data_IF_567332977278
#
_entry.id   IF_567332977278
#
_cell.length_a   1.000
_cell.length_b   1.000
_cell.length_c   1.000
_cell.angle_alpha   90.00
_cell.angle_beta   90.00
_cell.angle_gamma   90.00
#
_symmetry.space_group_name_H-M   'P 1'
#
loop_
_entity.id
_entity.type
_entity.pdbx_description
1 polymer ?
#
# COMPACT_ATOMS: atom_id res chain seq x y z
N UNK A 1 -9.48 56.13 35.10
CA UNK A 1 -9.83 55.11 35.01
C UNK A 1 -11.26 55.09 33.94
N UNK A 2 -11.47 54.31 33.19
CA UNK A 2 -12.51 54.17 32.19
C UNK A 2 -12.35 54.26 30.85
N UNK A 3 -12.34 53.80 29.83
CA UNK A 3 -12.24 54.44 28.17
C UNK A 3 -13.65 54.03 27.74
N UNK A 4 -13.18 54.56 25.96
CA UNK A 4 -14.41 54.44 25.19
C UNK A 4 -13.83 53.90 24.13
N UNK A 5 -13.90 53.11 23.25
CA UNK A 5 -13.57 52.28 22.03
C UNK A 5 -13.60 53.22 20.81
N UNK A 6 -12.66 53.73 20.30
CA UNK A 6 -13.38 54.49 18.94
C UNK A 6 -12.83 53.25 17.68
N UNK A 7 -14.21 52.76 17.07
CA UNK A 7 -14.15 51.68 15.51
C UNK A 7 -14.20 53.00 14.66
N UNK A 8 -12.66 52.75 13.91
CA UNK A 8 -12.66 53.79 13.04
C UNK A 8 -12.53 52.64 12.06
N UNK A 9 -13.87 52.30 11.00
CA UNK A 9 -13.63 51.90 10.02
C UNK A 9 -12.99 52.21 8.77
N UNK A 10 -11.74 51.78 8.76
CA UNK A 10 -11.15 52.86 7.52
C UNK A 10 -11.32 51.80 6.50
N UNK A 11 -11.80 52.08 5.66
CA UNK A 11 -11.81 51.67 4.31
C UNK A 11 -11.01 52.00 3.66
N UNK A 12 -9.31 51.33 3.61
CA UNK A 12 -8.36 51.15 2.53
C UNK A 12 -8.42 49.90 1.33
N UNK A 13 -8.48 49.85 0.06
CA UNK A 13 -8.16 48.76 -0.72
C UNK A 13 -7.06 48.63 -0.74
N UNK A 14 -6.69 47.49 0.48
CA UNK A 14 -5.37 46.75 0.31
C UNK A 14 -5.54 46.19 -1.39
N UNK A 15 -4.61 46.73 -1.88
CA UNK A 15 -3.94 46.12 -3.43
C UNK A 15 -3.28 45.00 -3.22
N UNK A 16 -3.43 44.12 -2.47
CA UNK A 16 -2.94 43.21 -2.28
C UNK A 16 -2.75 42.46 -3.79
N UNK A 17 -1.44 43.15 -4.16
CA UNK A 17 -0.57 42.91 -5.33
C UNK A 17 0.00 41.33 -4.94
N UNK A 18 -0.33 40.69 -5.26
CA UNK A 18 0.40 39.23 -5.22
C UNK A 18 1.80 39.48 -6.16
N UNK A 19 2.66 40.05 -5.02
CA UNK A 19 4.21 39.31 -6.24
C UNK A 19 4.33 38.25 -5.48
N UNK A 20 4.34 36.95 -6.30
CA UNK A 20 4.70 36.05 -6.59
C UNK A 20 6.46 36.24 -6.90
N UNK A 21 7.30 36.54 -5.05
CA UNK A 21 8.33 36.32 -5.85
C UNK A 21 8.41 35.07 -5.94
N UNK A 22 8.44 34.37 -7.49
CA UNK A 22 9.57 33.11 -7.69
C UNK A 22 10.62 33.44 -7.22
N UNK A 23 11.23 33.23 -5.78
CA UNK A 23 12.47 32.82 -5.41
C UNK A 23 12.88 31.51 -6.54
N UNK A 24 13.46 31.74 -7.70
CA UNK A 24 13.66 30.94 -8.73
C UNK A 24 15.34 30.73 -7.90
N UNK A 25 15.53 30.06 -6.73
CA UNK A 25 16.79 29.22 -6.00
C UNK A 25 16.27 28.02 -5.64
N UNK A 26 16.42 27.28 -6.66
CA UNK A 26 16.87 25.64 -7.24
C UNK A 26 18.19 25.95 -6.13
N UNK A 27 18.64 26.15 -4.98
CA UNK A 27 19.53 26.09 -4.70
C UNK A 27 19.72 24.28 -4.49
N UNK A 28 19.81 23.46 -5.17
CA UNK A 28 19.94 22.03 -4.96
C UNK A 28 21.22 21.93 -3.81
N UNK A 29 20.50 21.39 -2.80
CA UNK A 29 21.61 21.34 -1.38
C UNK A 29 23.32 20.68 -2.03
N UNK A 30 23.84 20.60 -1.68
CA UNK A 30 25.33 20.57 -1.87
C UNK A 30 25.44 18.85 -1.60
N UNK A 31 25.89 18.26 -2.69
CA UNK A 31 25.56 16.59 -2.93
C UNK A 31 26.18 16.36 -1.31
N UNK A 32 25.28 15.51 -0.52
CA UNK A 32 26.37 14.94 0.62
C UNK A 32 27.15 14.12 -0.01
N UNK A 33 28.21 13.99 0.75
CA UNK A 33 29.27 13.09 0.10
C UNK A 33 29.18 11.43 0.29
N UNK A 34 28.08 10.75 0.01
CA UNK A 34 27.73 9.56 0.14
C UNK A 34 29.27 8.42 -0.09
N UNK A 35 28.97 7.57 0.15
CA UNK A 35 30.06 6.42 0.18
C UNK A 35 29.77 6.14 -1.50
N UNK A 36 30.86 5.81 -2.18
CA UNK A 36 30.78 5.31 -3.67
C UNK A 36 30.04 3.45 -3.53
N UNK A 37 29.30 3.43 -4.70
CA UNK A 37 28.85 2.37 -5.03
C UNK A 37 30.02 0.88 -4.51
N UNK A 38 30.90 0.81 -4.98
CA UNK A 38 32.03 0.43 -5.43
C UNK A 38 32.56 -0.15 -4.32
N UNK A 39 32.94 0.64 -3.20
CA UNK A 39 33.20 0.59 -1.76
C UNK A 39 32.35 -0.32 -0.94
N UNK A 40 30.54 -0.68 -1.49
CA UNK A 40 29.47 -1.11 -0.34
C UNK A 40 29.53 -2.43 -1.05
N UNK A 41 29.31 -3.65 -0.01
CA UNK A 41 28.71 -4.77 -0.23
C UNK A 41 27.41 -5.31 0.39
N UNK A 42 26.23 -5.74 -0.78
CA UNK A 42 25.40 -5.78 -0.22
C UNK A 42 25.05 -7.49 -0.27
N UNK A 43 25.37 -8.39 0.79
CA UNK A 43 24.62 -9.49 1.57
C UNK A 43 23.01 -9.61 1.11
N UNK A 44 23.14 -11.29 0.56
CA UNK A 44 21.90 -11.74 0.88
C UNK A 44 21.66 -13.03 1.63
N UNK A 45 21.60 -13.08 3.15
CA UNK A 45 21.16 -14.30 3.64
C UNK A 45 20.35 -15.27 3.12
N UNK A 46 20.12 -16.58 3.45
CA UNK A 46 19.55 -17.91 3.72
C UNK A 46 18.13 -17.12 4.55
N UNK A 47 16.87 -17.47 3.88
CA UNK A 47 15.65 -17.79 5.18
C UNK A 47 15.78 -18.80 6.09
N UNK A 48 15.83 -18.96 7.21
CA UNK A 48 15.95 -19.88 8.04
C UNK A 48 14.38 -20.18 8.76
N UNK A 49 13.16 -19.30 8.52
CA UNK A 49 11.97 -19.41 8.77
C UNK A 49 11.20 -20.61 8.75
N UNK A 50 10.12 -21.36 8.89
CA UNK A 50 9.74 -22.51 8.74
C UNK A 50 8.89 -22.31 7.65
N UNK A 51 8.81 -22.97 6.43
CA UNK A 51 8.22 -22.89 5.17
C UNK A 51 8.34 -21.18 4.57
N UNK A 52 9.19 -20.08 4.55
CA UNK A 52 9.79 -19.19 3.97
C UNK A 52 10.43 -20.03 2.92
N UNK A 53 9.72 -19.57 1.41
CA UNK A 53 10.32 -20.17 0.67
C UNK A 53 10.84 -18.82 -0.54
N UNK A 54 10.71 -17.44 -0.10
CA UNK A 54 11.09 -16.14 -0.56
C UNK A 54 12.46 -16.52 -0.21
N UNK A 55 12.80 -15.02 -1.56
CA UNK A 55 14.41 -14.71 -1.22
C UNK A 55 14.31 -13.42 -1.35
N UNK A 56 15.04 -12.43 -0.71
CA UNK A 56 15.14 -11.01 -0.59
C UNK A 56 15.53 -10.79 -2.08
N UNK A 57 16.26 -11.23 -2.88
CA UNK A 57 16.65 -10.49 -4.26
C UNK A 57 16.90 -11.31 -5.52
N UNK A 58 16.41 -11.38 -6.79
CA UNK A 58 16.28 -12.29 -7.50
C UNK A 58 17.37 -11.79 -8.27
N UNK A 59 17.54 -13.07 -9.04
CA UNK A 59 19.07 -13.08 -10.46
C UNK A 59 19.04 -11.52 -10.91
N UNK A 60 17.52 -11.68 -11.55
CA UNK A 60 17.17 -10.33 -12.31
C UNK A 60 17.86 -9.05 -11.62
N UNK A 61 17.58 -8.47 -10.37
CA UNK A 61 17.99 -7.84 -9.51
C UNK A 61 19.08 -7.50 -9.42
N UNK A 62 19.93 -8.74 -9.28
CA UNK A 62 21.34 -8.57 -8.67
C UNK A 62 22.11 -8.27 -9.86
N UNK A 63 21.73 -8.47 -11.00
CA UNK A 63 22.83 -7.72 -12.67
C UNK A 63 22.13 -6.49 -12.45
N UNK A 64 21.07 -5.72 -11.84
CA UNK A 64 21.02 -4.10 -11.79
C UNK A 64 22.13 -3.87 -10.61
N UNK A 65 22.10 -4.56 -9.62
CA UNK A 65 23.13 -4.25 -8.56
C UNK A 65 24.87 -3.92 -8.73
N UNK A 66 24.84 -4.83 -9.84
CA UNK A 66 25.85 -5.16 -10.16
C UNK A 66 26.32 -3.85 -11.13
N UNK A 67 25.32 -4.33 -12.22
CA UNK A 67 25.77 -2.87 -12.77
C UNK A 67 25.86 -1.34 -12.04
N UNK A 68 25.49 -0.87 -10.97
CA UNK A 68 25.17 0.12 -10.16
C UNK A 68 26.52 0.25 -9.87
N UNK A 69 27.34 -1.37 -9.79
CA UNK A 69 28.60 -0.92 -9.12
C UNK A 69 28.87 -1.31 -7.79
N UNK A 70 28.15 -2.30 -7.13
CA UNK A 70 27.90 -2.67 -5.58
C UNK A 70 28.43 -4.34 -6.08
N UNK A 71 28.68 -4.57 -5.06
CA UNK A 71 29.38 -5.99 -4.52
C UNK A 71 28.33 -6.71 -3.83
N UNK A 72 27.56 -7.86 -4.73
CA UNK A 72 26.62 -8.85 -3.99
C UNK A 72 27.01 -10.29 -3.69
N UNK A 73 27.36 -10.38 -2.42
CA UNK A 73 27.24 -11.41 -1.45
C UNK A 73 25.82 -12.30 -1.42
N UNK A 74 25.81 -13.66 -1.88
CA UNK A 74 24.45 -14.17 -1.26
C UNK A 74 25.10 -15.74 -0.74
N UNK A 75 24.27 -15.94 0.13
CA UNK A 75 24.45 -17.20 0.98
C UNK A 75 24.20 -18.63 -0.40
N UNK A 76 24.86 -19.40 0.07
CA UNK A 76 24.68 -20.96 -0.57
C UNK A 76 23.41 -21.70 -0.05
N UNK A 77 22.79 -21.75 -1.15
CA UNK A 77 21.26 -22.20 -1.10
C UNK A 77 19.67 -21.25 -0.95
N UNK A 78 20.33 -20.21 -0.73
CA UNK A 78 19.59 -18.76 -0.37
C UNK A 78 18.10 -18.77 -1.65
N UNK A 79 18.60 -19.21 -2.61
CA UNK A 79 17.56 -18.80 -3.65
C UNK A 79 16.84 -20.25 -3.98
N UNK A 80 17.56 -21.37 -3.32
CA UNK A 80 16.83 -22.59 -3.80
C UNK A 80 15.45 -23.14 -3.71
N UNK A 81 15.40 -22.22 -2.69
CA UNK A 81 13.61 -23.06 -2.75
C UNK A 81 12.78 -21.74 -3.10
N UNK A 82 12.92 -20.89 -3.66
CA UNK A 82 12.31 -19.76 -4.74
C UNK A 82 12.34 -20.56 -5.76
N UNK A 83 13.36 -21.53 -6.32
CA UNK A 83 13.93 -22.34 -7.88
C UNK A 83 14.88 -21.70 -8.40
N UNK A 84 15.58 -20.25 -7.79
CA UNK A 84 16.75 -20.06 -7.54
C UNK A 84 18.04 -20.74 -7.77
N UNK A 85 18.77 -21.43 -8.66
CA UNK A 85 20.24 -21.97 -8.31
C UNK A 85 21.23 -21.11 -7.82
N UNK A 86 22.31 -21.87 -7.48
CA UNK A 86 23.39 -20.37 -7.40
C UNK A 86 23.84 -20.26 -8.66
N UNK A 87 23.87 -21.08 -9.78
CA UNK A 87 24.69 -21.00 -10.54
C UNK A 87 23.76 -19.84 -11.33
N UNK A 88 22.74 -19.55 -10.95
CA UNK A 88 21.83 -18.42 -11.76
C UNK A 88 22.25 -17.04 -10.97
N UNK A 89 22.95 -17.03 -10.28
CA UNK A 89 23.28 -15.80 -9.22
C UNK A 89 24.77 -15.79 -9.68
N UNK A 90 25.82 -16.66 -10.10
CA UNK A 90 27.17 -16.31 -10.00
C UNK A 90 27.32 -15.93 -11.69
N UNK A 91 26.60 -16.23 -12.44
CA UNK A 91 25.81 -15.74 -13.25
C UNK A 91 25.27 -14.28 -13.92
N UNK A 92 24.80 -13.73 -12.69
CA UNK A 92 24.18 -12.33 -12.89
C UNK A 92 25.14 -11.62 -11.89
N UNK A 93 26.79 -12.33 -11.45
CA UNK A 93 27.73 -11.67 -11.22
C UNK A 93 27.94 -11.39 -9.42
N UNK A 94 27.12 -12.07 -8.58
CA UNK A 94 27.51 -12.02 -7.43
C UNK A 94 28.06 -13.38 -7.25
N UNK A 95 28.93 -13.30 -5.90
CA UNK A 95 30.23 -14.19 -5.26
C UNK A 95 28.79 -15.25 -3.97
N UNK A 96 29.21 -16.25 -4.07
CA UNK A 96 28.51 -17.14 -3.33
C UNK A 96 29.64 -17.48 -2.31
N UNK A 97 28.80 -17.18 -1.02
CA UNK A 97 29.35 -16.90 0.16
C UNK A 97 28.87 -17.67 1.73
N UNK A 98 29.56 -18.43 2.52
CA UNK A 98 29.38 -18.99 3.74
C UNK A 98 28.14 -18.21 3.81
N UNK A 99 27.54 -18.32 5.67
CA UNK A 99 26.82 -17.62 6.28
C UNK A 99 27.29 -16.21 6.95
N UNK A 100 28.34 -16.56 7.81
CA UNK A 100 29.24 -15.28 8.26
C UNK A 100 29.56 -14.70 7.50
N UNK A 101 30.27 -14.95 5.92
CA UNK A 101 30.55 -13.51 5.48
C UNK A 101 29.38 -12.63 5.00
N UNK A 102 28.64 -13.67 4.47
CA UNK A 102 27.44 -12.72 4.13
C UNK A 102 26.70 -11.66 5.07
N UNK A 103 26.44 -12.26 6.11
CA UNK A 103 26.26 -11.35 7.59
C UNK A 103 27.17 -10.55 7.96
N UNK A 104 28.13 -10.11 7.40
CA UNK A 104 29.66 -8.45 7.09
C UNK A 104 29.30 -8.44 6.22
N UNK A 105 28.63 -8.19 5.24
CA UNK A 105 28.21 -7.44 4.36
C UNK A 105 27.70 -5.58 5.04
N UNK A 106 27.76 -4.73 3.90
CA UNK A 106 27.42 -3.38 4.25
C UNK A 106 25.77 -3.48 4.49
N UNK A 107 25.11 -3.98 3.87
CA UNK A 107 23.71 -4.17 3.43
C UNK A 107 23.63 -5.58 3.42
N UNK A 108 22.43 -5.73 4.55
CA UNK A 108 21.91 -7.23 4.48
C UNK A 108 20.27 -6.73 4.28
N UNK A 109 19.71 -7.77 3.02
CA UNK A 109 18.74 -7.37 2.31
C UNK A 109 17.70 -8.87 3.16
N UNK A 110 17.18 -9.04 3.33
CA UNK A 110 15.85 -10.21 4.43
C UNK A 110 14.65 -10.15 3.81
N UNK A 111 14.08 -10.85 4.18
CA UNK A 111 12.34 -10.70 3.93
C UNK A 111 12.13 -10.62 5.09
N UNK A 112 12.35 -11.97 6.15
CA UNK A 112 11.63 -11.97 7.65
C UNK A 112 12.48 -10.91 8.45
N UNK A 113 12.35 -10.79 9.55
CA UNK A 113 12.94 -10.22 10.74
C UNK A 113 13.76 -11.05 11.22
N UNK A 114 15.36 -10.87 11.76
CA UNK A 114 16.34 -11.87 12.05
C UNK A 114 15.30 -12.23 13.33
N UNK A 115 16.21 -13.49 13.80
CA UNK A 115 16.56 -13.96 14.56
C UNK A 115 17.13 -13.85 15.58
N UNK A 116 17.42 -14.14 17.00
CA UNK A 116 18.35 -13.18 17.96
C UNK A 116 19.86 -14.04 17.27
N UNK A 117 19.73 -15.23 17.18
CA UNK A 117 20.71 -15.53 16.53
C UNK A 117 21.60 -14.90 15.70
N UNK A 118 20.77 -14.92 14.39
CA UNK A 118 21.55 -13.83 13.42
C UNK A 118 21.54 -12.56 13.67
N UNK A 119 21.25 -11.87 14.57
CA UNK A 119 21.68 -10.35 15.17
C UNK A 119 23.10 -10.27 15.78
N UNK A 120 23.53 -11.71 16.24
CA UNK A 120 24.90 -11.49 16.92
C UNK A 120 26.08 -11.31 15.16
N UNK A 121 25.39 -12.00 14.40
CA UNK A 121 26.43 -11.83 13.37
C UNK A 121 26.37 -10.90 12.33
N UNK A 122 25.40 -10.09 12.66
CA UNK A 122 25.63 -8.51 11.99
C UNK A 122 26.61 -7.89 12.25
N UNK A 123 27.08 -7.08 11.39
CA UNK A 123 28.21 -6.28 11.87
C UNK A 123 27.76 -4.67 12.39
N UNK A 124 28.36 -4.42 13.09
CA UNK A 124 27.98 -3.27 13.74
C UNK A 124 27.90 -2.18 12.84
N UNK A 125 26.79 -0.78 12.99
CA UNK A 125 27.36 0.02 11.79
C UNK A 125 26.57 -0.21 10.67
N UNK A 126 26.05 -1.73 10.40
CA UNK A 126 25.24 -2.25 9.34
C UNK A 126 24.23 -1.88 8.82
N UNK A 127 23.86 -1.44 7.47
CA UNK A 127 22.81 -1.98 7.52
C UNK A 127 21.74 -2.77 6.94
N UNK A 128 20.49 -2.72 7.78
CA UNK A 128 19.66 -4.28 7.72
C UNK A 128 18.00 -3.05 6.91
N UNK A 129 17.98 -4.10 5.82
CA UNK A 129 16.51 -3.90 5.22
C UNK A 129 15.90 -4.88 5.42
N UNK A 130 14.74 -5.09 5.94
CA UNK A 130 13.71 -6.16 5.97
C UNK A 130 12.75 -6.03 6.94
N UNK A 131 11.47 -6.92 6.90
CA UNK A 131 10.12 -6.72 7.67
C UNK A 131 10.47 -6.88 8.80
N UNK A 132 10.49 -5.83 9.75
CA UNK A 132 10.95 -5.84 11.38
C UNK A 132 9.91 -5.89 12.35
N UNK A 133 8.45 -4.88 11.79
CA UNK A 133 7.33 -4.89 12.13
C UNK A 133 7.68 -4.49 13.72
N UNK A 134 8.19 -3.13 13.69
CA UNK A 134 8.42 -2.77 15.56
C UNK A 134 7.69 -2.29 16.52
N UNK A 135 6.46 -2.29 15.99
CA UNK A 135 5.51 -2.28 17.06
C UNK A 135 5.03 -3.53 17.99
N UNK A 136 5.72 -4.59 17.28
CA UNK A 136 5.36 -5.93 17.90
C UNK A 136 6.79 -6.58 18.79
N UNK A 137 7.70 -6.02 17.59
CA UNK A 137 9.01 -7.04 17.85
C UNK A 137 9.62 -5.55 18.79
N UNK A 138 9.60 -4.90 19.83
CA UNK A 138 10.39 -4.00 20.72
C UNK A 138 12.32 -4.45 21.17
N UNK A 139 11.76 -6.18 21.45
CA UNK A 139 13.24 -6.94 21.68
C UNK A 139 14.09 -6.78 20.87
N UNK A 140 13.89 -7.02 19.84
CA UNK A 140 14.98 -7.66 18.77
C UNK A 140 15.13 -5.94 18.13
N UNK A 141 14.30 -4.80 18.10
CA UNK A 141 14.80 -3.73 17.74
C UNK A 141 15.86 -3.01 18.69
N UNK A 142 15.46 -3.24 20.19
CA UNK A 142 16.50 -2.62 21.30
C UNK A 142 17.91 -3.83 21.04
N UNK A 143 17.73 -5.11 20.32
CA UNK A 143 19.48 -5.60 20.44
C UNK A 143 20.13 -5.41 19.13
N UNK A 144 19.24 -4.87 18.08
CA UNK A 144 19.59 -4.36 16.72
C UNK A 144 20.27 -2.36 17.07
N UNK A 145 19.51 -2.08 18.47
CA UNK A 145 20.03 -0.67 18.57
C UNK A 145 21.29 -0.59 19.36
N UNK A 146 21.04 -1.73 20.52
CA UNK A 146 22.79 -1.94 21.24
C UNK A 146 23.81 -2.20 20.11
N UNK A 147 23.20 -2.73 19.16
CA UNK A 147 24.75 -3.33 17.95
C UNK A 147 25.02 -1.81 17.45
N UNK A 148 24.33 -0.16 17.04
CA UNK A 148 24.22 0.89 16.14
C UNK A 148 23.89 0.26 14.67
N UNK A 149 23.13 -1.44 14.54
CA UNK A 149 22.56 -0.91 13.10
C UNK A 149 21.50 -0.21 12.43
N UNK A 150 21.83 0.44 11.39
CA UNK A 150 20.33 1.03 10.72
C UNK A 150 19.61 0.19 10.18
N UNK A 151 18.52 0.28 10.85
CA UNK A 151 17.83 -0.53 10.84
C UNK A 151 16.07 -0.19 9.40
N UNK A 152 16.15 -0.80 8.30
CA UNK A 152 15.24 -0.12 7.78
C UNK A 152 14.16 -1.37 7.58
N UNK A 153 12.24 -1.07 8.41
CA UNK A 153 11.50 -1.76 8.29
C UNK A 153 10.96 -1.60 7.01
N UNK A 154 10.89 -2.58 6.19
CA UNK A 154 10.04 -2.42 5.33
C UNK A 154 8.60 -2.91 5.57
N UNK A 155 7.42 -2.33 4.75
CA UNK A 155 5.89 -1.98 5.55
C UNK A 155 5.54 -2.46 4.48
N UNK A 156 4.62 -3.51 4.39
CA UNK A 156 4.09 -3.37 3.06
C UNK A 156 2.19 -2.80 3.05
N UNK A 157 1.88 -1.82 2.27
CA UNK A 157 1.07 -1.21 1.79
C UNK A 157 -0.47 -2.40 1.77
N UNK A 158 0.08 -4.00 1.99
CA UNK A 158 -1.20 -4.86 2.07
C UNK A 158 -2.13 -4.96 3.17
N UNK A 159 -1.74 -4.24 3.98
CA UNK A 159 -2.59 -4.24 5.25
C UNK A 159 -3.52 -2.44 5.06
N UNK A 160 -3.55 -1.87 3.77
CA UNK A 160 -4.38 -0.58 4.30
C UNK A 160 -4.68 0.00 3.08
N UNK A 161 -5.41 -0.80 2.17
CA UNK A 161 -5.95 -0.76 1.05
C UNK A 161 -7.67 -0.93 1.00
N UNK A 162 -8.47 -0.18 1.67
CA UNK A 162 -9.64 -0.11 1.39
C UNK A 162 -10.15 -0.96 0.20
N UNK A 163 -11.02 -2.18 0.39
CA UNK A 163 -11.37 -3.00 -1.01
C UNK A 163 -12.27 -1.81 -2.21
N UNK A 164 -12.21 -2.35 -3.20
CA UNK A 164 -12.89 -1.50 -3.73
C UNK A 164 -14.68 -1.71 -3.70
N UNK A 165 -15.39 -0.12 -3.87
CA UNK A 165 -16.69 -0.26 -3.59
C UNK A 165 -17.44 -0.28 -4.87
N UNK A 166 -18.45 -1.18 -5.09
CA UNK A 166 -19.15 -1.74 -6.08
C UNK A 166 -20.52 -1.60 -6.11
N UNK A 167 -21.18 -1.14 -6.96
CA UNK A 167 -22.70 -0.77 -6.24
C UNK A 167 -23.42 -1.77 -7.75
N UNK A 168 -23.87 -2.32 -7.99
CA UNK A 168 -24.95 -3.44 -8.76
C UNK A 168 -26.20 -2.79 -8.53
N UNK A 169 -26.76 -2.13 -9.98
CA UNK A 169 -28.01 -1.69 -10.20
C UNK A 169 -28.77 -2.91 -10.59
N UNK A 170 -29.75 -3.40 -10.31
CA UNK A 170 -30.91 -4.83 -10.84
C UNK A 170 -30.08 -5.74 -10.31
N UNK A 171 -31.55 -6.90 -9.59
CA UNK A 171 -30.77 -8.13 -9.47
C UNK A 171 -31.52 -9.09 -10.31
N UNK A 172 -31.46 -9.04 -11.40
CA UNK A 172 -31.61 -9.76 -12.58
C UNK A 172 -30.30 -11.07 -12.56
N UNK A 173 -30.56 -11.94 -13.02
CA UNK A 173 -29.25 -13.21 -13.76
C UNK A 173 -28.38 -12.29 -13.95
N UNK A 174 -27.94 -11.11 -14.67
CA UNK A 174 -26.26 -10.20 -15.11
C UNK A 174 -26.48 -9.67 -13.99
N UNK A 175 -27.28 -9.24 -12.74
CA UNK A 175 -26.67 -8.09 -11.78
C UNK A 175 -26.66 -9.13 -10.53
N UNK A 176 -27.03 -10.36 -10.57
CA UNK A 176 -26.60 -11.67 -9.18
C UNK A 176 -25.34 -12.09 -9.81
N UNK A 177 -24.95 -12.27 -10.72
CA UNK A 177 -23.67 -12.87 -11.44
C UNK A 177 -22.61 -11.74 -11.09
N UNK A 178 -23.01 -10.64 -11.46
CA UNK A 178 -22.09 -9.44 -11.32
C UNK A 178 -21.69 -9.20 -9.34
N UNK A 179 -22.29 -9.41 -8.80
CA UNK A 179 -22.58 -9.30 -7.48
C UNK A 179 -22.00 -9.97 -7.10
N UNK A 180 -21.90 -11.46 -7.38
CA UNK A 180 -21.29 -12.40 -5.87
C UNK A 180 -20.06 -12.58 -6.94
N UNK A 181 -19.55 -12.37 -8.37
CA UNK A 181 -18.03 -12.22 -8.52
C UNK A 181 -17.44 -11.30 -8.01
N UNK A 182 -18.00 -9.84 -8.03
CA UNK A 182 -17.20 -8.79 -6.94
C UNK A 182 -17.32 -8.91 -5.58
N UNK A 183 -17.88 -9.74 -4.93
CA UNK A 183 -17.49 -10.42 -3.62
C UNK A 183 -16.70 -11.52 -3.44
N UNK A 184 -16.37 -12.27 -4.82
CA UNK A 184 -15.28 -13.62 -4.68
C UNK A 184 -13.76 -12.64 -4.86
N UNK A 185 -13.78 -11.35 -5.76
CA UNK A 185 -12.71 -10.56 -5.33
C UNK A 185 -12.72 -9.66 -4.54
N UNK A 186 -13.34 -9.59 -3.30
CA UNK A 186 -12.98 -9.21 -2.25
C UNK A 186 -13.11 -7.46 -2.04
N UNK A 187 -14.52 -7.32 -2.94
CA UNK A 187 -15.18 -6.00 -3.06
C UNK A 187 -16.18 -5.70 -2.27
N UNK A 188 -16.24 -4.41 -1.34
CA UNK A 188 -17.92 -4.60 -0.99
C UNK A 188 -18.64 -3.36 -1.85
N UNK A 189 -19.68 -4.64 -1.70
CA UNK A 189 -20.49 -4.87 -2.60
C UNK A 189 -21.62 -4.14 -2.16
N UNK A 190 -22.56 -3.55 -3.05
CA UNK A 190 -23.84 -3.43 -2.94
C UNK A 190 -24.49 -3.10 -3.52
N UNK A 191 -26.18 -3.31 -3.64
CA UNK A 191 -26.64 -3.94 -4.86
C UNK A 191 -28.37 -3.23 -4.77
N UNK A 192 -28.99 -2.79 -5.67
CA UNK A 192 -30.62 -2.22 -5.33
C UNK A 192 -31.25 -2.70 -6.53
N UNK A 193 -32.65 -3.03 -6.15
CA UNK A 193 -33.48 -3.93 -7.50
C UNK A 193 -34.90 -2.99 -7.03
N UNK A 194 -35.83 -2.72 -8.17
CA UNK A 194 -36.99 -2.82 -7.15
C UNK A 194 -38.27 -3.15 -6.96
N UNK A 195 -37.37 -4.80 -7.00
CA UNK A 195 -38.60 -6.18 -6.62
C UNK A 195 -37.84 -6.40 -5.27
N UNK A 196 -38.31 -6.72 -4.13
CA UNK A 196 -38.44 -6.75 -2.89
C UNK A 196 -37.60 -8.36 -2.51
N UNK A 197 -38.48 -9.29 -3.88
CA UNK A 197 -38.07 -10.41 -3.46
C UNK A 197 -36.45 -11.09 -3.82
N UNK A 198 -36.29 -9.86 -4.21
CA UNK A 198 -34.30 -9.85 -4.52
C UNK A 198 -33.23 -9.80 -3.71
N UNK A 199 -34.17 -8.67 -2.21
CA UNK A 199 -33.26 -8.83 -1.10
C UNK A 199 -32.42 -9.43 -0.63
N UNK A 200 -33.53 -11.00 -0.39
CA UNK A 200 -32.63 -12.27 0.20
C UNK A 200 -32.04 -13.29 -0.61
N UNK A 201 -31.76 -13.12 -1.67
CA UNK A 201 -30.65 -13.09 -2.72
C UNK A 201 -29.11 -12.03 -2.88
N UNK A 202 -29.03 -11.07 -2.70
CA UNK A 202 -28.54 -10.16 -3.05
C UNK A 202 -27.78 -10.31 -1.67
N UNK A 203 -28.61 -10.74 0.08
CA UNK A 203 -27.63 -10.77 1.28
C UNK A 203 -27.00 -11.92 1.09
N UNK A 204 -27.69 -13.25 0.84
CA UNK A 204 -27.21 -13.93 1.05
C UNK A 204 -26.07 -14.46 -0.25
N UNK A 205 -25.68 -13.83 -1.05
CA UNK A 205 -24.51 -13.27 -1.61
C UNK A 205 -23.30 -12.62 -0.92
N UNK A 206 -23.78 -12.15 0.40
CA UNK A 206 -22.81 -11.34 1.49
C UNK A 206 -23.33 -9.79 0.75
N UNK A 207 -23.45 -9.56 0.05
CA UNK A 207 -24.02 -7.82 -0.93
C UNK A 207 -24.82 -7.25 -0.33
N UNK A 208 -24.63 -5.61 0.55
CA UNK A 208 -25.67 -5.02 1.22
C UNK A 208 -26.76 -4.84 0.35
N UNK A 209 -27.80 -4.94 0.43
CA UNK A 209 -29.08 -4.71 -0.58
C UNK A 209 -29.94 -2.93 0.05
N UNK A 210 -29.55 -2.17 -0.51
CA UNK A 210 -30.10 -0.58 -0.79
C UNK A 210 -31.62 -0.36 -0.66
N UNK A 211 -32.46 0.02 0.22
CA UNK A 211 -33.30 0.23 0.22
C UNK A 211 -33.47 2.13 -0.31
N UNK A 212 -34.62 2.12 -0.96
CA UNK A 212 -34.99 3.73 -1.73
C UNK A 212 -36.70 3.67 -0.60
N UNK A 213 -36.16 4.86 -0.01
CA UNK A 213 -37.77 5.12 0.79
C UNK A 213 -38.16 5.91 -0.38
N UNK A 214 -38.96 5.61 -1.36
CA UNK A 214 -40.10 5.73 -2.50
C UNK A 214 -41.28 6.47 -1.87
N UNK A 215 -41.56 8.03 -1.82
CA UNK A 215 -42.68 8.66 -1.46
C UNK A 215 -43.00 8.31 -2.96
N UNK A 216 -44.52 6.98 -3.03
CA UNK A 216 -44.84 6.69 -4.04
C UNK A 216 -46.11 7.41 -4.87
N UNK A 217 -45.65 7.80 -5.68
CA UNK A 217 -46.50 8.69 -6.86
C UNK A 217 -47.06 7.81 -8.01
N UNK A 218 -48.38 7.16 -7.97
CA UNK A 218 -48.93 6.04 -8.82
C UNK A 218 -49.50 6.85 -10.04
N UNK A 219 -49.18 6.75 -11.12
CA UNK A 219 -49.62 6.40 -12.08
C UNK A 219 -50.57 5.47 -12.67
N UNK A 220 -51.54 5.23 -13.47
CA UNK A 220 -52.44 4.25 -13.28
C UNK A 220 -52.25 4.00 -14.49
N UNK A 221 -51.57 2.96 -14.95
CA UNK A 221 -51.11 1.97 -16.25
C UNK A 221 -51.67 0.65 -15.91
N UNK A 222 -52.84 0.03 -16.96
CA UNK A 222 -53.17 -1.11 -16.29
C UNK A 222 -52.90 -2.38 -17.51
N UNK A 223 -51.43 -2.48 -18.04
CA UNK A 223 -51.09 -3.46 -18.24
C UNK A 223 -49.75 -4.12 -17.41
N UNK A 224 -49.78 -5.09 -16.63
CA UNK A 224 -49.14 -5.63 -15.62
C UNK A 224 -47.33 -6.13 -15.84
N UNK A 225 -47.12 -5.63 -17.17
CA UNK A 225 -45.98 -5.53 -17.41
C UNK A 225 -44.87 -4.03 -17.24
N UNK A 226 -43.79 -4.35 -16.23
CA UNK A 226 -43.06 -2.77 -16.00
C UNK A 226 -43.75 -1.43 -15.35
N UNK A 227 -44.14 -1.25 -14.81
CA UNK A 227 -44.26 -0.11 -14.37
C UNK A 227 -42.92 0.74 -14.03
N UNK A 228 -42.52 1.32 -15.35
CA UNK A 228 -41.31 2.21 -15.15
C UNK A 228 -42.00 3.70 -14.18
N UNK A 229 -41.42 3.58 -13.47
CA UNK A 229 -41.13 4.74 -12.29
C UNK A 229 -40.41 5.65 -13.13
N UNK A 230 -41.39 6.29 -14.53
CA UNK A 230 -40.53 7.44 -14.94
C UNK A 230 -40.76 8.78 -13.63
N UNK A 231 -39.75 9.10 -12.82
CA UNK A 231 -39.71 10.07 -12.28
C UNK A 231 -39.92 11.71 -13.26
N UNK A 232 -40.77 11.93 -13.11
CA UNK A 232 -40.63 13.57 -13.90
C UNK A 232 -38.50 14.09 -14.11
N UNK A 233 -38.49 14.64 -14.94
CA UNK A 233 -37.05 14.98 -14.83
C UNK A 233 -37.12 15.84 -14.01
N UNK A 234 -37.77 16.62 -13.54
CA UNK A 234 -37.45 17.84 -12.59
C UNK A 234 -37.59 17.44 -10.75
N UNK A 235 -37.17 15.96 -10.55
CA UNK A 235 -37.35 15.45 -9.47
C UNK A 235 -35.45 15.13 -9.07
N UNK A 236 -34.83 15.04 -10.29
CA UNK A 236 -33.29 14.72 -10.32
C UNK A 236 -32.93 15.99 -9.95
N UNK A 237 -33.38 17.32 -10.39
CA UNK A 237 -33.13 18.57 -10.25
C UNK A 237 -32.87 19.16 -9.02
N UNK A 238 -33.42 18.84 -7.93
CA UNK A 238 -33.64 19.51 -6.84
C UNK A 238 -32.78 18.90 -5.41
N UNK A 239 -31.72 17.86 -5.75
CA UNK A 239 -30.75 17.31 -5.26
C UNK A 239 -31.14 17.07 -3.74
N UNK A 240 -32.29 16.37 -3.67
CA UNK A 240 -33.02 15.25 -2.87
C UNK A 240 -32.71 13.81 -2.35
N UNK A 241 -31.49 13.73 -3.04
CA UNK A 241 -30.99 12.14 -3.33
C UNK A 241 -30.04 12.00 -2.35
N UNK A 242 -30.35 11.22 -1.12
CA UNK A 242 -29.83 10.63 0.07
C UNK A 242 -29.84 9.33 -0.06
N UNK A 243 -28.31 8.31 -0.57
CA UNK A 243 -28.04 7.25 -0.20
C UNK A 243 -27.98 7.36 1.32
N UNK A 244 -28.97 6.12 2.08
CA UNK A 244 -28.24 6.04 3.67
C UNK A 244 -27.94 4.56 2.78
#
# INVERSE_FOLDING_TARGET
MSGSVRLLCIRKPLQRSWHYRLSSSSATAPPTPGIPYSKLSVGIPKEIWENEKRVAVVPAVVSKLVKKGFSVNIEENAGALANFPNKSYEEAGAKVTSLKDTFQSDIILKVRPLIDNEVQSVRPEGTLISFLYPAQNQELIKKLADKNVNAFGQMTAAGRVPPCRVLVVGGGVAGLAAAAQARCMGAAVRAFDTRPAVREQIESLGAQFITMDMKRWVYPNPSGWGAASTLPLAAIANGNFQIK
#
